data_IF_280347608158
#
_entry.id   IF_280347608158
#
_cell.length_a   1.000
_cell.length_b   1.000
_cell.length_c   1.000
_cell.angle_alpha   90.00
_cell.angle_beta   90.00
_cell.angle_gamma   90.00
#
_symmetry.space_group_name_H-M   'P 1'
#
loop_
_entity.id
_entity.type
_entity.pdbx_description
1 polymer ?
#
# COMPACT_ATOMS: atom_id res chain seq x y z
N UNK A 1 12.61 34.35 8.21
CA UNK A 1 13.18 34.57 7.60
C UNK A 1 12.46 32.63 6.67
N UNK A 2 12.05 32.22 5.87
CA UNK A 2 12.36 30.97 5.25
C UNK A 2 13.26 30.61 4.61
N UNK A 3 13.60 29.81 4.44
CA UNK A 3 15.08 29.25 3.77
C UNK A 3 14.53 29.35 2.43
N UNK A 4 14.98 30.14 1.73
CA UNK A 4 14.98 29.73 0.14
C UNK A 4 14.56 28.24 -0.62
N UNK A 5 13.95 27.29 -0.74
CA UNK A 5 13.51 26.23 -0.95
C UNK A 5 14.65 26.19 -2.56
N UNK A 6 15.21 25.54 -3.10
CA UNK A 6 16.35 25.88 -4.05
C UNK A 6 15.65 25.60 -4.92
N UNK A 7 15.97 26.33 -6.47
CA UNK A 7 15.21 25.98 -7.71
C UNK A 7 15.06 24.33 -7.89
N UNK A 8 16.45 23.37 -7.85
CA UNK A 8 16.64 22.23 -7.65
C UNK A 8 15.40 21.67 -7.00
N UNK A 9 15.36 22.11 -5.92
CA UNK A 9 13.67 20.96 -5.50
C UNK A 9 12.49 21.27 -5.90
N UNK A 10 12.28 22.73 -6.07
CA UNK A 10 10.95 22.80 -7.16
C UNK A 10 11.09 22.39 -8.53
N UNK A 11 12.12 22.12 -8.98
CA UNK A 11 12.08 21.41 -10.19
C UNK A 11 12.10 19.68 -10.01
N UNK A 12 12.82 18.84 -8.63
CA UNK A 12 12.40 17.33 -8.45
C UNK A 12 11.10 17.35 -7.77
N UNK A 13 10.17 18.44 -7.46
CA UNK A 13 8.67 18.02 -7.14
C UNK A 13 7.60 18.37 -7.97
N UNK A 14 8.26 18.74 -9.32
CA UNK A 14 7.49 18.74 -9.95
C UNK A 14 7.48 18.25 -11.43
N UNK A 15 8.64 17.42 -11.37
CA UNK A 15 8.44 16.46 -12.76
C UNK A 15 9.15 14.92 -12.69
N UNK A 16 8.92 15.07 -11.09
CA UNK A 16 9.55 13.73 -10.38
C UNK A 16 8.62 13.40 -8.94
N UNK A 17 8.19 12.18 -8.61
CA UNK A 17 7.53 12.27 -6.69
C UNK A 17 9.05 11.98 -5.99
N UNK A 18 9.91 12.48 -6.58
CA UNK A 18 11.22 12.27 -5.65
C UNK A 18 11.99 11.08 -6.23
N UNK A 19 11.64 10.46 -7.10
CA UNK A 19 12.06 8.84 -7.80
C UNK A 19 13.14 9.10 -8.50
N UNK A 20 13.11 9.75 -9.61
CA UNK A 20 14.55 10.08 -10.58
C UNK A 20 15.54 9.88 -10.85
N UNK A 21 16.24 10.29 -8.83
CA UNK A 21 17.23 10.81 -8.82
C UNK A 21 17.84 10.37 -6.74
N UNK A 22 16.52 9.51 -6.70
CA UNK A 22 16.39 9.03 -4.93
C UNK A 22 18.11 8.12 -5.08
N UNK A 23 18.90 8.20 -4.56
CA UNK A 23 19.64 7.86 -4.26
C UNK A 23 19.48 6.35 -3.35
N UNK A 24 19.48 5.31 -3.81
CA UNK A 24 19.38 4.11 -2.94
C UNK A 24 19.96 3.74 -1.95
N UNK A 25 19.30 3.96 -0.57
CA UNK A 25 19.82 4.46 1.06
C UNK A 25 20.02 2.78 1.06
N UNK A 26 21.66 2.36 1.24
CA UNK A 26 22.07 1.28 1.56
C UNK A 26 22.06 0.68 2.38
N UNK A 27 20.89 1.13 3.46
CA UNK A 27 20.44 0.58 4.94
C UNK A 27 19.04 0.03 4.32
N UNK A 28 18.17 0.40 3.32
CA UNK A 28 17.10 0.05 3.25
C UNK A 28 17.52 -1.15 1.75
N UNK A 29 18.09 -1.65 2.18
CA UNK A 29 18.68 -2.78 0.47
C UNK A 29 17.98 -3.67 1.05
N UNK A 30 16.74 -4.23 0.44
CA UNK A 30 15.85 -6.01 0.80
C UNK A 30 16.46 -6.43 -0.48
N UNK A 31 16.18 -8.30 -0.31
CA UNK A 31 16.07 -8.72 -0.82
C UNK A 31 14.72 -9.13 -1.49
N UNK A 32 14.71 -9.62 -2.82
CA UNK A 32 13.28 -10.02 -3.44
C UNK A 32 11.98 -10.68 -2.68
N UNK A 33 12.30 -11.77 -1.85
CA UNK A 33 11.98 -12.64 -0.87
C UNK A 33 11.03 -12.05 0.44
N UNK A 34 11.71 -10.59 1.11
CA UNK A 34 11.35 -9.59 1.80
C UNK A 34 10.47 -8.50 1.16
N UNK A 35 10.69 -8.37 0.12
CA UNK A 35 9.90 -7.12 -1.24
C UNK A 35 8.37 -8.05 -1.33
N UNK A 36 8.60 -9.29 -2.08
CA UNK A 36 7.68 -10.21 -2.02
C UNK A 36 6.47 -10.38 -0.37
N UNK A 37 7.21 -11.02 0.26
CA UNK A 37 6.69 -10.84 1.41
C UNK A 37 5.85 -9.61 2.39
N UNK A 38 6.23 -8.73 2.14
CA UNK A 38 5.49 -7.02 1.90
C UNK A 38 4.97 -6.89 1.35
N UNK A 39 4.41 -7.23 -0.57
CA UNK A 39 3.75 -7.07 -0.63
C UNK A 39 2.32 -7.95 -0.77
N UNK A 40 2.43 -9.21 -0.15
CA UNK A 40 1.72 -10.15 0.66
C UNK A 40 0.50 -9.77 1.73
N UNK A 41 1.58 -8.93 2.70
CA UNK A 41 1.17 -8.60 3.88
C UNK A 41 -0.04 -7.52 3.63
N UNK A 42 0.41 -6.51 2.58
CA UNK A 42 -0.05 -5.62 2.67
C UNK A 42 -1.49 -5.54 1.30
N UNK A 43 -1.22 -6.91 0.24
CA UNK A 43 -2.24 -7.65 0.01
C UNK A 43 -3.42 -8.22 1.21
N UNK A 44 -2.84 -8.58 2.35
CA UNK A 44 -3.73 -9.60 3.55
C UNK A 44 -4.46 -8.08 3.81
N UNK A 45 -4.31 -6.54 3.81
CA UNK A 45 -4.28 -5.53 5.00
C UNK A 45 -3.57 -5.06 5.94
N UNK A 46 -2.63 -6.07 5.98
CA UNK A 46 -1.69 -4.98 6.63
C UNK A 46 -0.15 -4.26 6.86
N UNK A 47 -0.10 -3.83 7.59
CA UNK A 47 0.93 -2.79 7.26
C UNK A 47 2.70 -3.67 7.62
N UNK A 48 3.90 -3.36 7.40
CA UNK A 48 5.07 -3.93 7.18
C UNK A 48 6.45 -3.27 7.57
N UNK A 49 7.27 -3.63 7.60
CA UNK A 49 8.49 -2.96 7.69
C UNK A 49 8.75 -2.04 6.29
N UNK A 50 8.23 -2.51 4.89
CA UNK A 50 8.65 -1.77 3.80
C UNK A 50 7.51 -1.25 3.06
N UNK A 51 6.28 -1.46 3.65
CA UNK A 51 4.87 -0.59 3.22
C UNK A 51 3.98 -0.64 4.64
N UNK A 52 3.44 0.43 4.34
CA UNK A 52 2.43 1.17 5.75
C UNK A 52 0.97 1.83 5.14
N UNK A 53 0.45 1.83 5.77
CA UNK A 53 -0.70 2.25 5.85
C UNK A 53 -0.95 3.63 5.87
N UNK A 54 -1.55 4.71 5.29
CA UNK A 54 -1.67 5.98 6.01
C UNK A 54 -2.89 6.30 6.28
N UNK A 55 -3.58 6.33 7.59
CA UNK A 55 -4.62 6.54 8.01
C UNK A 55 -5.31 7.96 7.57
N UNK A 56 -4.28 9.21 6.89
CA UNK A 56 -5.19 10.29 6.49
C UNK A 56 -5.76 10.01 5.09
N UNK A 57 -4.78 9.62 4.57
CA UNK A 57 -5.01 9.46 3.15
C UNK A 57 -5.90 8.03 2.24
N UNK A 58 -5.76 7.44 3.23
CA UNK A 58 -6.69 5.94 2.89
C UNK A 58 -6.06 5.37 2.39
N UNK A 59 -4.93 5.14 2.17
CA UNK A 59 -3.75 4.14 0.92
C UNK A 59 -2.39 3.53 1.55
N UNK A 60 -1.78 2.56 0.81
CA UNK A 60 -0.95 1.60 0.97
C UNK A 60 0.27 2.81 0.35
N UNK A 61 1.18 2.82 1.28
CA UNK A 61 2.36 2.96 0.30
C UNK A 61 3.48 2.23 0.85
N UNK A 62 4.42 2.58 -0.28
CA UNK A 62 5.67 1.65 -0.13
C UNK A 62 7.28 3.24 0.85
N UNK A 63 7.83 2.10 1.46
CA UNK A 63 8.56 3.42 2.08
C UNK A 63 10.07 3.86 0.74
N UNK A 64 9.67 5.15 0.91
CA UNK A 64 10.82 6.00 -0.22
C UNK A 64 12.35 5.32 0.69
N UNK A 65 13.26 4.88 -0.98
CA UNK A 65 14.57 4.98 -0.94
C UNK A 65 15.00 3.04 -0.93
N UNK A 66 13.55 1.98 -0.94
CA UNK A 66 13.57 0.29 -1.74
C UNK A 66 14.57 0.32 -2.39
N UNK A 67 15.24 -0.31 -2.56
CA UNK A 67 16.27 -1.10 -4.03
C UNK A 67 16.32 -2.72 -4.06
N UNK A 68 16.50 -3.15 -5.00
CA UNK A 68 16.39 -4.39 -5.23
C UNK A 68 17.61 -4.53 -6.51
N UNK A 69 18.67 -6.04 -6.22
CA UNK A 69 19.60 -5.17 -7.41
C UNK A 69 19.57 -5.62 -8.23
N UNK A 70 18.64 -5.99 -9.03
CA UNK A 70 18.16 -6.46 -10.49
C UNK A 70 17.03 -5.62 -10.93
N UNK A 71 16.92 -4.41 -10.49
CA UNK A 71 16.02 -3.85 -10.90
C UNK A 71 16.07 -2.52 -10.76
N UNK A 72 15.45 -1.19 -11.43
CA UNK A 72 15.84 -0.25 -11.15
C UNK A 72 14.98 0.27 -10.37
N UNK A 73 15.21 1.88 -9.81
CA UNK A 73 14.32 2.41 -8.76
C UNK A 73 12.66 2.60 -9.31
N UNK A 74 13.11 3.59 -10.69
CA UNK A 74 11.57 3.69 -11.45
C UNK A 74 10.91 2.31 -11.59
N UNK A 75 11.63 1.04 -12.35
CA UNK A 75 11.14 -0.08 -12.92
C UNK A 75 10.31 -0.78 -11.47
N UNK A 76 10.91 -0.59 -10.58
CA UNK A 76 10.38 -1.29 -9.00
C UNK A 76 9.15 -0.54 -9.05
N UNK A 77 9.29 1.07 -8.96
CA UNK A 77 8.19 2.14 -7.90
C UNK A 77 6.98 1.49 -8.90
N UNK A 78 7.35 1.61 -10.39
CA UNK A 78 6.25 1.10 -11.37
C UNK A 78 5.49 0.03 -11.13
N UNK A 79 6.05 -1.46 -10.83
CA UNK A 79 5.90 -2.59 -10.14
C UNK A 79 4.79 -2.54 -8.89
N UNK A 80 5.41 -1.84 -7.98
CA UNK A 80 4.94 -1.75 -6.57
C UNK A 80 3.22 -0.84 -6.56
N UNK A 81 3.70 -0.15 -7.24
CA UNK A 81 2.47 1.12 -7.41
C UNK A 81 0.81 0.36 -7.71
N UNK A 82 1.33 -0.50 -8.64
CA UNK A 82 0.01 -1.60 -9.08
C UNK A 82 -0.62 -2.43 -7.71
N UNK A 83 0.67 -2.88 -6.89
CA UNK A 83 0.20 -3.54 -5.73
C UNK A 83 -0.27 -2.93 -5.28
N UNK A 84 0.50 -1.53 -4.91
CA UNK A 84 -0.24 -1.10 -3.29
C UNK A 84 -1.30 -0.17 -3.48
N UNK A 85 -1.95 -0.69 -4.93
CA UNK A 85 -2.95 0.22 -5.39
C UNK A 85 -3.88 -0.75 -5.77
N UNK A 86 -3.76 -1.79 -5.66
CA UNK A 86 -4.24 -3.18 -5.35
C UNK A 86 -4.97 -3.37 -3.73
N UNK A 87 -3.97 -3.07 -3.05
CA UNK A 87 -4.36 -3.60 -1.71
C UNK A 87 -4.82 -1.98 -1.10
N UNK A 88 -4.73 -0.95 -1.60
CA UNK A 88 -5.55 0.16 -1.17
C UNK A 88 -7.39 0.01 -1.41
N UNK A 89 -7.34 -0.49 -2.48
CA UNK A 89 -9.02 -1.02 -3.10
C UNK A 89 -9.54 -1.91 -1.86
N UNK A 90 -8.69 -3.01 -1.59
CA UNK A 90 -9.14 -4.07 -0.75
C UNK A 90 -9.13 -3.50 0.45
N UNK A 91 -8.50 -2.83 1.41
CA UNK A 91 -8.54 -1.87 2.22
C UNK A 91 -9.75 -0.99 2.13
N UNK A 92 -9.82 -0.42 1.36
CA UNK A 92 -11.05 1.11 1.41
C UNK A 92 -12.47 0.04 1.41
N UNK A 93 -12.24 -1.14 0.83
CA UNK A 93 -13.69 -2.43 1.24
C UNK A 93 -13.70 -2.56 2.11
N UNK A 94 -12.68 -2.85 2.67
CA UNK A 94 -12.77 -3.16 4.40
C UNK A 94 -13.00 -2.59 4.99
N UNK A 95 -13.05 -1.08 5.04
CA UNK A 95 -12.90 0.54 5.68
C UNK A 95 -14.69 0.10 5.78
N UNK A 96 -15.00 0.20 4.58
CA UNK A 96 -16.14 0.22 4.44
C UNK A 96 -17.26 -0.97 4.88
N UNK A 97 -17.14 -2.23 4.47
CA UNK A 97 -17.84 -2.93 5.57
C UNK A 97 -18.02 -2.97 6.70
N UNK A 98 -16.89 -2.83 7.06
CA UNK A 98 -16.98 -2.33 8.94
C UNK A 98 -17.53 -1.05 9.20
N UNK A 99 -17.54 -0.35 8.40
CA UNK A 99 -18.72 1.23 9.19
C UNK A 99 -19.91 0.90 8.98
N UNK A 100 -20.40 -0.09 7.87
CA UNK A 100 -21.49 -0.97 7.74
C UNK A 100 -22.30 -1.67 8.74
N UNK A 101 -21.21 -2.50 9.59
CA UNK A 101 -21.21 -4.13 10.65
C UNK A 101 -21.39 -3.19 11.80
N UNK A 102 -20.61 -1.89 12.03
CA UNK A 102 -20.46 -1.43 13.35
C UNK A 102 -21.48 0.31 13.59
N UNK A 103 -22.30 0.44 12.25
CA UNK A 103 -23.79 1.38 12.67
C UNK A 103 -24.05 1.03 13.53
N UNK A 104 -24.63 2.23 14.30
CA UNK A 104 -25.30 2.54 15.25
C UNK A 104 -26.58 2.33 14.63
N UNK A 105 -27.16 2.60 13.68
CA UNK A 105 -28.26 2.32 12.78
C UNK A 105 -28.52 0.83 12.60
N UNK A 106 -29.44 0.06 12.74
CA UNK A 106 -29.82 -1.21 12.00
C UNK A 106 -29.65 -1.10 10.53
N UNK A 107 -28.49 -1.28 9.87
CA UNK A 107 -28.33 -1.55 8.42
C UNK A 107 -29.67 -2.29 7.43
N UNK A 108 -30.14 -2.27 6.39
CA UNK A 108 -30.93 -3.01 5.57
C UNK A 108 -30.83 -4.23 5.75
N UNK A 109 -31.60 -5.27 5.35
CA UNK A 109 -31.66 -6.72 5.39
C UNK A 109 -31.06 -6.89 3.94
N UNK A 110 -30.98 -6.30 2.86
CA UNK A 110 -29.75 -6.58 1.44
C UNK A 110 -28.68 -5.77 1.62
N UNK A 111 -28.68 -5.02 2.63
CA UNK A 111 -27.29 -4.19 2.60
C UNK A 111 -26.62 -5.11 3.42
N UNK A 112 -26.97 -5.52 4.79
CA UNK A 112 -26.07 -6.57 5.65
C UNK A 112 -26.20 -8.10 4.90
N UNK A 113 -26.78 -8.33 3.84
CA UNK A 113 -26.24 -9.67 3.16
C UNK A 113 -25.15 -9.31 2.29
N UNK A 114 -24.80 -8.53 1.35
CA UNK A 114 -24.13 -7.64 0.84
C UNK A 114 -22.48 -7.94 1.52
N UNK A 115 -22.64 -6.44 2.73
CA UNK A 115 -21.46 -7.19 3.06
C UNK A 115 -21.16 -8.31 4.04
N UNK A 116 -21.92 -8.75 4.51
CA UNK A 116 -21.66 -10.01 4.63
C UNK A 116 -20.87 -11.36 3.90
N UNK A 117 -21.39 -10.86 2.68
CA UNK A 117 -20.80 -11.37 1.17
C UNK A 117 -19.16 -10.82 0.82
N UNK A 118 -19.33 -10.04 0.82
CA UNK A 118 -18.04 -9.26 0.67
C UNK A 118 -17.23 -9.37 1.83
N UNK A 119 -17.44 -9.28 3.28
CA UNK A 119 -16.29 -9.57 3.81
C UNK A 119 -16.02 -11.23 3.89
N UNK A 120 -16.93 -11.88 3.62
CA UNK A 120 -16.80 -13.25 3.04
C UNK A 120 -15.35 -13.48 1.94
N UNK A 121 -15.59 -12.77 0.73
CA UNK A 121 -14.72 -12.55 -0.34
C UNK A 121 -13.45 -12.16 -0.11
N UNK A 122 -13.54 -10.86 0.97
CA UNK A 122 -12.23 -10.33 1.43
C UNK A 122 -11.23 -11.46 2.09
N UNK A 123 -11.97 -12.17 2.96
CA UNK A 123 -11.05 -13.43 3.84
C UNK A 123 -10.57 -13.84 2.91
N UNK A 124 -11.55 -15.11 2.02
CA UNK A 124 -10.86 -15.40 1.01
C UNK A 124 -9.55 -15.10 -0.20
N UNK A 125 -9.70 -14.00 -0.02
CA UNK A 125 -8.75 -12.73 -0.72
C UNK A 125 -7.39 -13.20 -0.01
N UNK A 126 -7.40 -13.11 1.14
CA UNK A 126 -6.76 -12.41 2.15
C UNK A 126 -6.04 -13.76 2.62
N UNK A 127 -6.87 -15.01 2.48
CA UNK A 127 -6.23 -16.52 2.99
C UNK A 127 -5.48 -17.07 1.66
N UNK A 128 -5.64 -16.74 0.30
CA UNK A 128 -4.96 -17.04 -0.56
C UNK A 128 -3.47 -16.19 -0.50
N UNK A 129 -3.55 -14.87 0.07
CA UNK A 129 -2.69 -13.99 0.16
C UNK A 129 -1.33 -15.13 1.08
N UNK A 130 -2.24 -15.23 1.99
CA UNK A 130 -1.14 -15.72 3.12
C UNK A 130 -1.07 -17.27 2.79
N UNK A 131 -1.35 -17.88 1.89
CA UNK A 131 -1.09 -18.95 1.78
C UNK A 131 0.19 -18.87 1.26
N UNK A 132 0.63 -18.11 0.29
CA UNK A 132 1.93 -17.86 -0.43
C UNK A 132 2.80 -17.33 0.08
N UNK A 133 2.62 -16.98 1.39
CA UNK A 133 3.06 -15.90 2.38
C UNK A 133 4.19 -17.37 3.03
N UNK A 134 3.37 -18.30 3.73
CA UNK A 134 4.05 -19.36 4.03
C UNK A 134 4.65 -20.80 3.58
#
# INVERSE_FOLDING_TARGET
>A
MEPSVSLINKIYSAFSDGIHFATPISSLRTNEVDLVRGVLHILQGLSSSLFYWDNVRQDFHAKSGIYVTHLSQTSLHVILNQFTYAATCLKLVEVVANKVETSVRLPSPTLRAFTCSVSAWLKRLRDMALKEEV
#
